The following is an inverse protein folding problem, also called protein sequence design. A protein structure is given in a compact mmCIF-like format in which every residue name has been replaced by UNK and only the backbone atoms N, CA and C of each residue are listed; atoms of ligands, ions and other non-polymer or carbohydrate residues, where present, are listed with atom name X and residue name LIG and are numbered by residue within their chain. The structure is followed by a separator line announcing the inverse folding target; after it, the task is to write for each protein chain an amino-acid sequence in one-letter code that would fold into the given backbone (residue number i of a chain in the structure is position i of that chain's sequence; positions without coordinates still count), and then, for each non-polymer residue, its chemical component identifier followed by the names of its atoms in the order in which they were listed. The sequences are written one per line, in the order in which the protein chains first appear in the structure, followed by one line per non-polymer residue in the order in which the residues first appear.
data_IF_425497094636
#
_entry.id   IF_425497094636
#
_cell.length_a   1.000
_cell.length_b   1.000
_cell.length_c   1.000
_cell.angle_alpha   90.00
_cell.angle_beta   90.00
_cell.angle_gamma   90.00
#
_symmetry.space_group_name_H-M   'P 1'
#
loop_
_entity.id
_entity.type
_entity.pdbx_description
1 polymer ?
#
# COMPACT_ATOMS: atom_id res chain seq x y z
N UNK A 1 8.31 11.67 4.11
CA UNK A 1 6.83 11.15 4.01
C UNK A 1 5.94 11.55 2.36
N UNK A 2 4.85 10.51 1.70
CA UNK A 2 4.51 10.87 0.46
C UNK A 2 4.03 12.34 0.25
N UNK A 3 3.43 13.15 0.80
CA UNK A 3 3.63 14.59 0.70
C UNK A 3 4.44 15.18 0.04
N UNK A 4 5.74 14.94 0.41
CA UNK A 4 6.76 16.03 0.26
C UNK A 4 7.68 14.92 -1.02
N UNK A 5 6.89 13.68 -1.50
CA UNK A 5 7.83 13.02 -2.49
C UNK A 5 7.11 12.91 -3.97
N UNK A 6 5.84 12.80 -3.58
CA UNK A 6 4.72 12.40 -4.90
C UNK A 6 3.09 13.69 -4.85
N UNK A 7 3.15 13.94 -5.90
CA UNK A 7 1.92 15.39 -5.77
C UNK A 7 0.55 14.25 -6.04
N UNK A 8 -0.33 15.14 -5.96
CA UNK A 8 -1.97 14.13 -6.29
C UNK A 8 -1.81 13.75 -4.94
N UNK A 9 -1.74 13.51 -3.94
CA UNK A 9 -2.25 12.48 -2.45
C UNK A 9 -3.40 12.67 -2.14
N UNK A 10 -4.34 11.35 -2.52
CA UNK A 10 -5.34 11.08 -1.93
C UNK A 10 -4.95 10.15 -0.73
N UNK A 11 -5.90 10.21 0.04
CA UNK A 11 -5.66 8.91 1.39
C UNK A 11 -7.29 8.18 1.56
N UNK A 12 -7.34 7.41 1.68
CA UNK A 12 -8.93 6.56 2.37
C UNK A 12 -8.77 6.73 3.58
N UNK A 13 -10.04 6.37 4.73
CA UNK A 13 -9.83 6.54 5.73
C UNK A 13 -9.05 5.75 6.54
N UNK A 14 -8.83 5.39 7.92
CA UNK A 14 -7.82 5.04 8.44
C UNK A 14 -8.93 3.18 8.60
N UNK A 15 -7.95 2.08 8.55
CA UNK A 15 -8.58 0.94 9.22
C UNK A 15 -7.94 0.40 9.94
N UNK A 16 -8.26 -0.47 11.32
CA UNK A 16 -7.57 -0.89 12.06
C UNK A 16 -7.88 -2.14 11.49
N UNK A 17 -7.30 -3.30 11.78
CA UNK A 17 -7.14 -4.74 11.33
C UNK A 17 -6.10 -5.71 11.91
N UNK A 18 -6.18 -6.76 12.33
CA UNK A 18 -5.42 -7.84 13.22
C UNK A 18 -4.50 -7.85 12.16
N UNK A 19 -3.28 -8.39 12.97
CA UNK A 19 -2.11 -9.35 11.72
C UNK A 19 -2.67 -10.03 11.55
N UNK A 20 -2.26 -10.71 9.79
CA UNK A 20 -2.58 -11.84 9.24
C UNK A 20 -2.64 -13.48 9.87
N UNK A 21 -0.96 -13.63 10.28
CA UNK A 21 -0.35 -14.37 10.97
C UNK A 21 -1.06 -15.20 12.34
N UNK A 22 -2.28 -13.58 13.14
CA UNK A 22 -2.30 -14.06 14.52
C UNK A 22 -1.29 -13.84 15.23
N UNK A 23 -1.36 -14.49 16.50
CA UNK A 23 -0.95 -14.30 17.82
C UNK A 23 -0.57 -13.31 18.10
N UNK A 24 0.58 -13.14 19.08
CA UNK A 24 0.60 -11.67 20.02
C UNK A 24 0.76 -10.45 19.26
N UNK A 25 1.13 -10.60 18.15
CA UNK A 25 1.03 -9.08 17.19
C UNK A 25 0.27 -7.61 17.16
N UNK A 26 0.93 -6.79 17.34
CA UNK A 26 -0.33 -5.67 17.64
C UNK A 26 -0.97 -5.98 16.26
N UNK A 27 -2.02 -5.19 15.90
CA UNK A 27 -3.35 -4.95 15.37
C UNK A 27 -2.20 -3.79 14.56
N UNK A 28 -2.84 -3.68 12.95
CA UNK A 28 -1.94 -2.89 12.30
C UNK A 28 -3.30 -1.60 11.61
N UNK A 29 -2.77 -0.50 11.95
CA UNK A 29 -3.61 0.41 11.10
C UNK A 29 -3.13 0.76 9.49
N UNK A 30 -3.88 0.72 8.82
CA UNK A 30 -4.02 -0.10 7.48
C UNK A 30 -4.64 1.97 6.77
N UNK A 31 -3.92 2.16 6.01
CA UNK A 31 -5.04 3.05 4.84
C UNK A 31 -3.79 3.09 3.07
N UNK A 32 -5.28 3.46 2.30
CA UNK A 32 -4.63 3.69 1.09
C UNK A 32 -3.93 4.70 0.29
N UNK A 33 -3.16 5.13 -0.43
CA UNK A 33 -2.64 6.27 -0.88
C UNK A 33 -3.03 6.64 -2.38
N UNK A 34 -3.69 7.50 -3.07
CA UNK A 34 -3.52 7.51 -4.15
C UNK A 34 -2.11 8.58 -4.58
N UNK A 35 -1.20 8.37 -5.70
CA UNK A 35 -0.51 9.23 -6.04
C UNK A 35 -0.49 9.77 -7.51
N UNK A 36 0.11 10.66 -7.97
CA UNK A 36 0.56 10.67 -9.00
C UNK A 36 2.22 10.30 -9.16
N UNK A 37 3.03 9.51 -9.89
CA UNK A 37 4.37 9.77 -9.87
C UNK A 37 4.69 9.26 -11.58
N UNK A 38 5.67 9.92 -12.53
CA UNK A 38 5.95 9.59 -13.80
C UNK A 38 7.35 8.46 -13.27
N UNK A 39 7.59 7.96 -11.94
CA UNK A 39 8.52 6.87 -12.08
C UNK A 39 8.00 6.00 -12.87
N UNK A 40 8.50 4.88 -13.28
CA UNK A 40 8.49 3.45 -13.40
C UNK A 40 8.02 2.57 -12.12
N UNK A 41 7.19 1.72 -12.46
CA UNK A 41 6.77 0.85 -11.00
C UNK A 41 7.95 0.19 -10.48
N UNK A 42 8.97 -0.20 -11.10
CA UNK A 42 10.53 -0.71 -10.59
C UNK A 42 11.01 0.39 -9.73
N UNK A 43 11.01 1.69 -10.23
CA UNK A 43 11.74 3.10 -9.57
C UNK A 43 11.01 3.59 -8.35
N UNK A 44 10.07 3.22 -8.61
CA UNK A 44 8.61 3.91 -7.56
C UNK A 44 8.32 2.91 -6.08
N UNK A 45 8.88 1.79 -6.33
CA UNK A 45 9.08 0.15 -5.43
C UNK A 45 10.25 0.75 -4.48
N UNK A 46 11.02 0.85 -5.63
CA UNK A 46 12.32 1.33 -4.88
C UNK A 46 12.37 2.55 -3.70
N UNK A 47 11.70 3.68 -4.66
CA UNK A 47 11.79 4.36 -3.89
C UNK A 47 10.56 4.80 -2.86
N UNK A 48 9.57 3.80 -2.44
CA UNK A 48 8.70 3.58 -1.48
C UNK A 48 9.85 2.68 -0.19
N UNK A 49 10.22 1.61 -0.46
CA UNK A 49 11.63 1.30 0.23
C UNK A 49 12.32 2.02 1.21
N UNK A 50 12.92 2.55 0.32
CA UNK A 50 14.05 3.97 1.30
C UNK A 50 13.16 4.92 1.94
N UNK A 51 11.45 5.24 1.70
CA UNK A 51 10.46 6.13 2.62
C UNK A 51 10.15 5.03 3.81
N UNK A 52 10.63 3.90 3.54
CA UNK A 52 10.17 2.32 4.71
C UNK A 52 11.13 2.70 5.81
N UNK A 53 12.54 2.96 5.39
CA UNK A 53 14.20 3.14 5.56
C UNK A 53 13.84 3.97 6.48
N UNK A 54 13.32 5.19 5.95
CA UNK A 54 13.40 6.71 6.45
C UNK A 54 12.32 6.49 7.76
N UNK A 55 11.53 5.67 7.64
CA UNK A 55 10.30 6.10 8.28
C UNK A 55 10.61 4.88 9.60
N UNK A 56 11.23 3.89 9.53
CA UNK A 56 11.78 3.54 10.71
C UNK A 56 11.95 1.51 10.40
N UNK A 57 11.81 1.58 9.02
CA UNK A 57 11.33 -0.17 8.93
C UNK A 57 13.06 -0.13 9.06
N UNK A 58 13.35 -1.83 9.06
CA UNK A 58 14.40 -2.59 8.57
C UNK A 58 13.96 -3.76 8.47
N UNK A 59 14.97 -4.23 7.21
CA UNK A 59 14.79 -5.39 6.23
C UNK A 59 16.26 -6.17 6.54
N UNK A 60 16.29 -7.26 7.15
CA UNK A 60 15.14 -7.58 7.79
C UNK A 60 14.99 -7.47 9.14
N UNK A 61 13.73 -7.42 9.61
CA UNK A 61 13.19 -7.01 10.76
C UNK A 61 14.14 -7.37 11.69
N UNK A 62 14.12 -6.84 13.24
CA UNK A 62 14.93 -7.44 14.25
C UNK A 62 13.76 -8.31 15.11
N UNK A 63 12.96 -7.76 15.07
CA UNK A 63 11.94 -8.52 15.60
C UNK A 63 10.37 -8.83 14.02
N UNK A 64 10.55 -10.15 14.20
CA UNK A 64 9.53 -10.70 13.12
C UNK A 64 8.11 -10.39 13.11
N UNK A 65 7.61 -9.91 14.62
CA UNK A 65 6.07 -9.37 15.23
C UNK A 65 6.20 -7.70 14.70
N UNK A 66 6.95 -7.26 14.38
CA UNK A 66 7.14 -5.65 14.85
C UNK A 66 7.24 -5.52 13.04
N UNK A 67 6.33 -4.95 12.34
CA UNK A 67 6.73 -3.87 11.18
C UNK A 67 6.35 -2.31 11.20
N UNK A 68 7.00 -1.30 11.73
CA UNK A 68 5.82 -0.38 11.79
C UNK A 68 5.96 0.70 10.90
N UNK A 69 6.03 0.12 10.15
CA UNK A 69 5.47 1.10 8.66
C UNK A 69 5.51 -0.29 7.44
N UNK A 70 4.90 -0.41 6.41
CA UNK A 70 4.48 -1.02 5.66
C UNK A 70 3.86 -0.37 4.08
N UNK A 71 5.01 -0.22 3.60
CA UNK A 71 4.22 0.12 2.18
C UNK A 71 3.63 -0.28 0.67
N UNK A 72 3.13 -0.86 0.52
CA UNK A 72 2.99 -1.61 -1.00
C UNK A 72 2.80 -0.96 -1.95
N UNK A 73 3.22 -1.38 -2.93
CA UNK A 73 2.81 -0.68 -3.93
C UNK A 73 1.91 -1.15 -4.75
N UNK A 74 0.53 -1.56 -4.77
CA UNK A 74 -0.65 -2.22 -5.03
C UNK A 74 -1.28 -1.84 -6.60
N UNK A 75 -1.25 -0.94 -7.27
CA UNK A 75 -1.75 -0.75 -8.34
C UNK A 75 -1.22 0.37 -9.35
N UNK A 76 -1.18 0.46 -10.65
CA UNK A 76 -1.52 1.24 -11.40
C UNK A 76 -2.86 1.49 -12.01
N UNK A 77 -3.33 2.77 -12.06
CA UNK A 77 -4.91 3.44 -12.37
C UNK A 77 -4.72 3.92 -13.57
N UNK A 78 -4.00 4.77 -14.21
CA UNK A 78 -3.75 5.19 -15.59
C UNK A 78 -2.01 4.97 -16.27
N UNK A 79 -2.03 4.87 -17.41
CA UNK A 79 -2.93 5.35 -18.07
C UNK A 79 -3.86 4.04 -18.73
N UNK A 80 -3.69 3.10 -17.97
CA UNK A 80 -4.00 1.78 -18.28
C UNK A 80 -3.93 0.88 -17.07
N UNK A 81 -5.28 0.24 -16.29
CA UNK A 81 -5.00 -0.22 -14.63
C UNK A 81 -4.13 -1.25 -14.87
N UNK A 82 -3.26 -1.78 -13.65
CA UNK A 82 -2.38 -2.86 -13.77
C UNK A 82 -2.65 -3.51 -12.04
N UNK A 83 -3.09 -4.43 -12.11
CA UNK A 83 -2.42 -4.40 -10.41
C UNK A 83 -1.47 -5.18 -10.37
N UNK A 84 -0.23 -4.60 -9.53
CA UNK A 84 1.08 -5.49 -9.65
C UNK A 84 1.19 -6.46 -8.18
N UNK A 85 0.16 -5.82 -7.39
CA UNK A 85 -0.13 -7.12 -6.02
C UNK A 85 -1.73 -7.69 -6.09
N UNK A 86 -1.99 -8.58 -7.28
CA UNK A 86 -3.49 -9.09 -7.00
C UNK A 86 -3.83 -9.64 -5.63
N UNK A 87 -3.43 -10.37 -4.73
CA UNK A 87 -2.87 -10.95 -4.00
C UNK A 87 -3.29 -10.16 -2.73
N UNK A 88 -2.85 -9.06 -2.41
CA UNK A 88 -3.01 -8.14 -1.46
C UNK A 88 -4.79 -7.14 -1.90
N UNK A 89 -5.07 -7.08 -3.49
CA UNK A 89 -6.01 -6.70 -3.34
C UNK A 89 -7.06 -7.51 -2.97
N UNK A 90 -6.90 -8.99 -2.88
CA UNK A 90 -7.94 -9.50 -2.74
C UNK A 90 -8.23 -9.53 -0.88
N UNK A 91 -7.38 -9.23 -0.25
CA UNK A 91 -7.01 -8.25 1.32
C UNK A 91 -8.50 -7.68 1.16
N UNK A 92 -9.67 -8.32 2.04
CA UNK A 92 -11.06 -7.58 2.14
C UNK A 92 -10.65 -5.82 3.21
N UNK A 93 -9.46 -5.62 3.67
CA UNK A 93 -9.12 -4.35 4.21
C UNK A 93 -8.56 -3.36 2.84
N UNK A 94 -7.24 -4.20 2.66
CA UNK A 94 -6.55 -2.87 1.67
C UNK A 94 -8.11 -3.19 -0.20
N UNK A 95 -8.64 -3.94 -0.28
CA UNK A 95 -10.05 -3.57 -1.16
C UNK A 95 -11.00 -2.49 -0.86
N UNK A 96 -11.32 -2.54 0.40
CA UNK A 96 -12.03 -1.25 1.07
C UNK A 96 -11.44 0.03 0.94
N UNK A 97 -10.16 -0.29 1.50
CA UNK A 97 -9.71 0.84 1.35
C UNK A 97 -9.18 1.68 0.04
N UNK A 98 -8.43 0.89 -0.87
CA UNK A 98 -8.53 1.03 -2.33
C UNK A 98 -9.52 1.64 -2.82
N UNK A 99 -11.01 0.47 -2.90
CA UNK A 99 -12.17 0.75 -3.40
C UNK A 99 -12.72 2.65 -2.74
N UNK A 100 -12.33 2.87 -1.74
CA UNK A 100 -12.22 4.22 -1.34
C UNK A 100 -12.10 5.54 -2.22
N UNK A 101 -10.88 4.99 -3.01
CA UNK A 101 -9.78 5.91 -3.79
C UNK A 101 -10.04 5.78 -5.30
N UNK A 102 -10.59 4.75 -5.71
CA UNK A 102 -10.43 4.34 -7.47
C UNK A 102 -11.92 3.76 -7.86
N UNK A 103 -13.16 3.61 -6.77
CA UNK A 103 -14.42 3.72 -7.20
C UNK A 103 -14.94 2.46 -8.28
N UNK A 104 -15.20 2.67 -9.17
CA UNK A 104 -15.65 1.49 -10.47
C UNK A 104 -14.18 0.89 -11.05
N UNK A 105 -13.02 1.21 -10.75
CA UNK A 105 -11.86 0.86 -11.30
C UNK A 105 -11.19 -0.30 -10.45
N UNK A 106 -11.80 -0.39 -9.40
CA UNK A 106 -11.38 -1.98 -8.27
C UNK A 106 -11.79 -2.86 -9.48
N UNK A 107 -13.07 -3.29 -9.81
CA UNK A 107 -13.26 -4.52 -10.26
C UNK A 107 -12.33 -4.52 -11.80
N UNK A 108 -11.85 -3.98 -12.16
CA UNK A 108 -11.04 -4.38 -13.62
C UNK A 108 -9.91 -4.28 -12.91
N UNK A 109 -9.24 -3.94 -12.14
CA UNK A 109 -7.91 -4.54 -11.45
C UNK A 109 -8.16 -5.55 -10.91
N UNK A 110 -9.35 -6.42 -9.99
CA UNK A 110 -9.40 -8.02 -10.14
C UNK A 110 -9.69 -8.90 -11.49
N UNK A 111 -9.77 -8.34 -12.59
CA UNK A 111 -10.22 -9.32 -13.22
C UNK A 111 -8.84 -9.58 -14.09
N UNK A 112 -7.75 -9.07 -13.94
CA UNK A 112 -6.32 -8.75 -14.84
C UNK A 112 -5.74 -9.73 -13.86
#
# INVERSE_FOLDING_TARGET
GLRRRFEGLQLSQREQSRAREGGDAPDYINQAALIRSELAPAALKLALRELEKDLGRRRPSPDPLLCPIDIDLIAQIEPRPVAFAPEDLADPVARRLCGELIGDLLPVLRGL
#
